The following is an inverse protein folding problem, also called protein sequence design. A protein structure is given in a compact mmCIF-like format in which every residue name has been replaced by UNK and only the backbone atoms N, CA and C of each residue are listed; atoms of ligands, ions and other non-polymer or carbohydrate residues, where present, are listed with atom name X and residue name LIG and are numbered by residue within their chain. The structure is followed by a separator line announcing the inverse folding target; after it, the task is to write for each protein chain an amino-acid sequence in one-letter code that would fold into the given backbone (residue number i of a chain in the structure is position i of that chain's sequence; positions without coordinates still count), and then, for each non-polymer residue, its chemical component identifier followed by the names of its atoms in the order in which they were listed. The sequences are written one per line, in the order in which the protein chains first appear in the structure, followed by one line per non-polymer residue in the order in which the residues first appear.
data_IF_273683388916
#
_entry.id   IF_273683388916
#
_cell.length_a   1.000
_cell.length_b   1.000
_cell.length_c   1.000
_cell.angle_alpha   90.00
_cell.angle_beta   90.00
_cell.angle_gamma   90.00
#
_symmetry.space_group_name_H-M   'P 1'
#
loop_
_entity.id
_entity.type
_entity.pdbx_description
1 polymer ?
#
# COMPACT_ATOMS: atom_id res chain seq x y z
N UNK A 1 52.31 66.29 5.35
CA UNK A 1 52.22 64.69 5.55
C UNK A 1 51.09 64.25 6.50
N UNK A 2 50.27 63.71 4.98
CA UNK A 2 49.22 63.12 5.25
C UNK A 2 49.34 61.61 5.69
N UNK A 3 48.70 61.19 6.25
CA UNK A 3 48.97 59.66 6.89
C UNK A 3 47.98 58.88 6.15
N UNK A 4 47.90 58.22 5.63
CA UNK A 4 46.86 57.05 5.08
C UNK A 4 46.71 55.82 5.57
N UNK A 5 45.18 55.56 6.60
CA UNK A 5 45.35 54.76 7.63
C UNK A 5 44.60 53.70 6.75
N UNK A 6 45.44 52.84 6.10
CA UNK A 6 44.24 51.65 5.73
C UNK A 6 44.31 50.51 6.78
N UNK A 7 42.73 50.25 6.51
CA UNK A 7 42.13 49.83 7.45
C UNK A 7 42.06 48.25 6.46
N UNK A 8 42.52 47.55 6.90
CA UNK A 8 42.53 46.13 6.29
C UNK A 8 41.25 45.34 7.06
N UNK A 9 39.90 45.15 6.37
CA UNK A 9 39.01 44.36 6.94
C UNK A 9 38.60 43.11 6.63
N UNK A 10 39.39 41.81 7.55
CA UNK A 10 39.31 41.13 7.14
C UNK A 10 37.89 40.27 7.52
N UNK A 11 37.17 40.23 6.29
CA UNK A 11 36.42 39.10 6.26
C UNK A 11 36.62 37.64 6.56
N UNK A 12 36.06 37.46 7.70
CA UNK A 12 35.92 35.91 7.90
C UNK A 12 34.57 35.05 7.73
N UNK A 13 35.06 34.42 6.31
CA UNK A 13 33.66 33.92 5.80
C UNK A 13 33.75 32.55 6.99
N UNK A 14 33.09 32.40 7.78
CA UNK A 14 32.66 31.41 8.38
C UNK A 14 31.84 30.65 7.54
N UNK A 15 32.32 29.27 6.92
CA UNK A 15 31.76 28.15 6.19
C UNK A 15 30.88 27.65 7.87
N UNK A 16 29.64 27.99 7.59
CA UNK A 16 28.90 26.69 8.17
C UNK A 16 29.29 25.07 7.46
N UNK A 17 29.96 24.25 8.15
CA UNK A 17 29.45 23.21 7.64
C UNK A 17 28.72 22.45 8.01
N UNK A 18 27.38 22.73 7.86
CA UNK A 18 26.13 21.68 8.35
C UNK A 18 26.28 20.57 8.46
N UNK A 19 26.76 20.36 10.22
CA UNK A 19 26.53 18.56 10.32
C UNK A 19 25.98 17.78 9.92
N UNK A 20 26.15 16.90 8.80
CA UNK A 20 25.11 15.84 8.72
C UNK A 20 24.29 15.24 9.52
N UNK A 21 22.86 15.51 10.07
CA UNK A 21 22.36 14.79 10.92
C UNK A 21 22.56 13.42 11.55
N UNK A 22 22.47 12.93 13.14
CA UNK A 22 22.16 11.18 13.12
C UNK A 22 20.87 10.97 12.11
N UNK A 23 21.19 9.92 11.92
CA UNK A 23 19.89 8.84 11.05
C UNK A 23 18.91 8.89 12.17
N UNK A 24 17.63 8.48 11.63
CA UNK A 24 16.40 8.54 12.37
C UNK A 24 16.70 7.12 13.79
N UNK A 25 15.92 7.78 14.94
CA UNK A 25 15.84 6.65 15.67
C UNK A 25 14.94 5.80 15.61
N UNK A 26 15.26 4.60 16.28
CA UNK A 26 14.23 3.59 15.82
C UNK A 26 12.63 3.93 15.98
N UNK A 27 12.36 4.93 17.45
CA UNK A 27 11.06 5.26 17.46
C UNK A 27 10.11 6.34 16.79
N UNK A 28 11.18 7.29 16.03
CA UNK A 28 10.82 7.79 14.99
C UNK A 28 10.38 7.29 13.69
N UNK A 29 11.46 6.08 13.10
CA UNK A 29 10.75 5.49 11.90
C UNK A 29 9.90 4.65 12.40
N UNK A 30 9.31 4.04 13.54
CA UNK A 30 8.01 3.72 13.98
C UNK A 30 7.17 4.53 14.07
N UNK A 31 6.92 5.73 14.95
CA UNK A 31 6.03 6.40 14.68
C UNK A 31 5.59 7.08 12.92
N UNK A 32 6.63 7.07 12.34
CA UNK A 32 6.45 7.96 10.76
C UNK A 32 5.76 6.94 9.92
N UNK A 33 6.13 5.60 10.63
CA UNK A 33 5.61 4.01 9.27
C UNK A 33 4.06 4.11 10.33
N UNK A 34 4.17 4.62 11.35
CA UNK A 34 2.33 4.64 11.90
C UNK A 34 1.51 5.45 11.13
N UNK A 35 2.33 6.64 10.82
CA UNK A 35 1.69 7.96 10.43
C UNK A 35 1.54 7.97 9.05
N UNK A 36 2.57 7.08 7.90
CA UNK A 36 2.15 7.39 6.79
C UNK A 36 1.77 5.85 5.69
N UNK A 37 1.56 4.95 6.62
CA UNK A 37 1.23 3.42 6.45
C UNK A 37 0.24 2.93 7.39
N UNK A 38 0.62 2.98 8.87
CA UNK A 38 -0.16 2.43 9.40
C UNK A 38 -1.89 2.46 9.67
N UNK A 39 -2.01 4.02 8.99
CA UNK A 39 -3.57 4.61 8.87
C UNK A 39 -4.00 3.84 7.54
N UNK A 40 -2.99 3.22 6.92
CA UNK A 40 -3.37 2.77 5.36
C UNK A 40 -4.14 1.51 6.04
N UNK A 41 -5.30 1.25 5.12
CA UNK A 41 -5.85 -0.21 5.07
C UNK A 41 -5.70 -0.66 3.91
N UNK A 42 -5.15 -2.03 4.06
CA UNK A 42 -4.61 -2.65 3.41
C UNK A 42 -6.18 -3.42 2.17
N UNK A 43 -6.46 -3.43 0.99
CA UNK A 43 -7.29 -3.59 0.37
C UNK A 43 -7.09 -4.29 -0.91
N UNK A 44 -7.89 -5.43 -0.93
CA UNK A 44 -8.34 -6.46 -1.96
C UNK A 44 -9.37 -6.67 -2.61
N UNK A 45 -9.13 -6.94 -3.86
CA UNK A 45 -10.33 -6.71 -4.82
C UNK A 45 -10.30 -8.32 -5.26
N UNK A 46 -11.28 -9.11 -5.55
CA UNK A 46 -11.29 -10.58 -5.56
C UNK A 46 -11.17 -10.50 -6.94
N UNK A 47 -11.92 -9.74 -8.35
CA UNK A 47 -12.11 -9.48 -9.37
C UNK A 47 -12.82 -8.30 -9.77
N UNK A 48 -11.96 -7.29 -10.84
CA UNK A 48 -13.02 -6.25 -11.21
C UNK A 48 -14.46 -6.07 -11.04
N UNK A 49 -14.94 -5.15 -9.89
CA UNK A 49 -16.67 -5.00 -10.07
C UNK A 49 -16.65 -4.22 -10.09
N UNK A 50 -18.16 -3.48 -10.82
CA UNK A 50 -19.66 -4.66 -10.66
C UNK A 50 -18.63 -5.62 -11.78
N UNK A 51 -19.01 -7.11 -11.74
CA UNK A 51 -18.96 -8.25 -12.82
C UNK A 51 -20.08 -9.41 -13.06
N UNK A 52 -21.16 -9.12 -14.04
CA UNK A 52 -21.60 -10.16 -14.83
C UNK A 52 -20.76 -11.83 -14.75
N UNK A 53 -21.48 -12.71 -14.54
CA UNK A 53 -21.12 -13.81 -14.67
C UNK A 53 -22.15 -15.15 -15.38
N UNK A 54 -21.91 -15.73 -16.06
CA UNK A 54 -22.95 -16.84 -16.55
C UNK A 54 -23.03 -17.83 -15.61
N UNK A 55 -24.12 -18.45 -15.40
CA UNK A 55 -24.44 -19.37 -14.40
C UNK A 55 -23.91 -21.01 -14.66
N UNK A 56 -23.32 -20.81 -16.02
CA UNK A 56 -22.77 -21.98 -16.41
C UNK A 56 -21.20 -21.80 -15.68
N UNK A 57 -20.84 -20.99 -15.55
CA UNK A 57 -19.34 -20.29 -15.28
C UNK A 57 -19.09 -20.74 -13.73
N UNK A 58 -18.93 -22.26 -13.59
CA UNK A 58 -19.66 -22.82 -11.88
C UNK A 58 -18.06 -22.56 -11.44
N UNK A 59 -16.80 -22.60 -11.44
CA UNK A 59 -15.71 -22.20 -10.38
C UNK A 59 -16.03 -20.97 -9.80
N UNK A 60 -15.87 -19.98 -11.18
CA UNK A 60 -16.02 -18.05 -10.81
C UNK A 60 -17.29 -18.20 -10.16
N UNK A 61 -18.22 -18.45 -10.35
CA UNK A 61 -19.48 -18.13 -9.13
C UNK A 61 -19.51 -19.35 -7.98
N UNK A 62 -18.82 -20.20 -7.69
CA UNK A 62 -18.68 -20.81 -6.50
C UNK A 62 -16.97 -19.84 -6.09
N UNK A 63 -16.17 -19.36 -6.52
CA UNK A 63 -15.49 -18.47 -6.17
C UNK A 63 -16.08 -17.20 -4.87
N UNK A 64 -16.57 -16.78 -6.14
CA UNK A 64 -17.04 -15.34 -5.82
C UNK A 64 -18.42 -15.63 -4.98
N UNK A 65 -19.17 -17.21 -4.75
CA UNK A 65 -20.22 -17.38 -4.01
C UNK A 65 -19.98 -17.06 -2.19
N UNK A 66 -18.35 -17.50 -2.49
CA UNK A 66 -17.74 -17.79 -0.78
C UNK A 66 -17.83 -16.46 -0.14
N UNK A 67 -17.18 -15.17 -1.12
CA UNK A 67 -17.44 -13.57 -0.55
C UNK A 67 -18.50 -13.07 -0.40
N UNK A 68 -19.64 -13.49 -0.95
CA UNK A 68 -21.01 -13.49 -0.84
C UNK A 68 -21.44 -14.14 1.02
N UNK A 69 -21.04 -15.08 0.74
CA UNK A 69 -21.12 -16.02 2.05
C UNK A 69 -20.59 -15.06 3.69
N UNK A 70 -19.65 -14.68 2.91
CA UNK A 70 -18.29 -13.74 3.94
C UNK A 70 -19.49 -12.44 4.31
N UNK A 71 -20.02 -11.87 2.96
CA UNK A 71 -20.56 -10.75 3.47
C UNK A 71 -20.01 -9.58 2.96
N UNK A 72 -19.26 -9.84 2.09
CA UNK A 72 -18.39 -8.57 1.39
C UNK A 72 -18.78 -8.45 0.34
N UNK A 73 -18.89 -8.98 -0.19
CA UNK A 73 -19.96 -9.07 -1.49
C UNK A 73 -21.41 -9.57 -2.00
N UNK A 74 -22.55 -8.63 -3.19
CA UNK A 74 -23.79 -8.65 -3.21
C UNK A 74 -23.61 -9.93 -4.33
N UNK A 75 -24.99 -10.46 -4.93
CA UNK A 75 -24.99 -11.34 -6.06
C UNK A 75 -26.69 -11.15 -6.29
N UNK A 76 -26.68 -10.55 -7.20
CA UNK A 76 -28.19 -10.36 -7.96
C UNK A 76 -28.60 -11.22 -9.26
N UNK A 77 -29.45 -12.36 -9.19
CA UNK A 77 -29.78 -12.60 -10.74
C UNK A 77 -30.15 -11.50 -11.45
N UNK A 78 -29.36 -12.05 -13.14
CA UNK A 78 -29.31 -11.07 -14.00
C UNK A 78 -29.62 -11.78 -15.72
N UNK A 79 -30.19 -10.81 -16.47
CA UNK A 79 -29.81 -11.13 -18.21
C UNK A 79 -28.79 -10.05 -18.61
N UNK A 80 -27.81 -10.40 -19.77
CA UNK A 80 -26.81 -9.81 -19.88
C UNK A 80 -26.66 -10.03 -21.76
N UNK A 81 -26.17 -9.67 -22.03
CA UNK A 81 -25.91 -9.98 -23.76
C UNK A 81 -24.41 -10.62 -23.55
N UNK A 82 -24.22 -11.48 -23.88
CA UNK A 82 -22.79 -12.47 -23.91
C UNK A 82 -22.51 -12.72 -25.58
N UNK A 83 -21.49 -12.42 -25.92
CA UNK A 83 -20.74 -12.54 -27.36
C UNK A 83 -20.54 -14.11 -27.47
N UNK A 84 -20.87 -14.86 -28.28
CA UNK A 84 -20.87 -16.78 -28.04
C UNK A 84 -20.84 -16.92 -29.98
N UNK A 85 -20.16 -17.70 -30.15
CA UNK A 85 -20.14 -18.17 -31.51
C UNK A 85 -20.83 -19.28 -31.77
N UNK A 86 -21.94 -18.79 -32.75
CA UNK A 86 -23.08 -19.76 -33.09
C UNK A 86 -22.38 -19.90 -34.88
N UNK A 87 -22.68 -20.88 -35.19
CA UNK A 87 -22.60 -21.32 -36.42
C UNK A 87 -21.20 -20.65 -37.22
N UNK A 88 -20.07 -20.71 -36.40
CA UNK A 88 -18.80 -19.62 -36.88
C UNK A 88 -18.69 -18.45 -36.81
N UNK A 89 -19.90 -17.90 -36.55
CA UNK A 89 -19.86 -15.89 -36.57
C UNK A 89 -20.20 -15.54 -35.05
N UNK A 90 -19.19 -14.87 -34.25
CA UNK A 90 -19.92 -14.26 -32.75
C UNK A 90 -20.84 -13.37 -33.11
N UNK A 91 -22.03 -13.87 -32.01
CA UNK A 91 -23.51 -13.29 -31.98
C UNK A 91 -23.51 -12.88 -30.73
N UNK A 92 -24.35 -11.81 -30.64
CA UNK A 92 -24.96 -11.39 -29.03
C UNK A 92 -26.27 -11.86 -28.53
N UNK A 93 -26.24 -13.00 -27.31
CA UNK A 93 -27.10 -14.49 -27.13
C UNK A 93 -27.50 -12.91 -25.81
N UNK A 94 -28.64 -12.96 -25.33
CA UNK A 94 -29.25 -13.04 -23.86
C UNK A 94 -29.05 -14.30 -22.88
N UNK A 95 -27.75 -13.66 -22.15
CA UNK A 95 -27.68 -15.16 -21.22
C UNK A 95 -27.94 -14.70 -19.55
N UNK A 96 -28.63 -15.90 -19.12
CA UNK A 96 -28.89 -16.20 -17.49
C UNK A 96 -27.97 -16.38 -16.69
N UNK A 97 -27.45 -15.42 -15.96
CA UNK A 97 -26.52 -14.83 -15.24
C UNK A 97 -26.42 -13.95 -13.55
N UNK A 98 -25.17 -14.07 -13.00
CA UNK A 98 -25.37 -13.10 -11.70
C UNK A 98 -24.37 -11.57 -12.00
N UNK A 99 -24.83 -10.96 -11.29
CA UNK A 99 -23.86 -9.15 -11.38
C UNK A 99 -23.53 -10.13 -9.74
N UNK A 100 -22.23 -9.61 -9.53
CA UNK A 100 -21.54 -9.38 -8.78
C UNK A 100 -21.09 -8.08 -8.44
N UNK A 101 -21.78 -7.37 -7.30
CA UNK A 101 -21.28 -5.87 -6.27
C UNK A 101 -20.46 -6.24 -5.38
N UNK A 102 -19.17 -5.16 -4.84
CA UNK A 102 -19.09 -4.77 -3.26
C UNK A 102 -20.28 -4.66 -2.46
N UNK A 103 -20.24 -5.45 -1.23
CA UNK A 103 -21.22 -4.88 -0.33
C UNK A 103 -21.34 -4.01 -0.01
N UNK A 104 -22.03 -2.58 -0.18
CA UNK A 104 -21.71 -1.51 0.41
C UNK A 104 -22.17 -1.05 2.28
N UNK A 105 -23.10 -2.18 2.39
CA UNK A 105 -23.57 -2.06 3.93
C UNK A 105 -22.40 -2.52 4.48
N UNK A 106 -21.23 -3.70 4.20
CA UNK A 106 -20.39 -4.54 4.95
C UNK A 106 -19.58 -3.47 5.62
N UNK A 107 -19.24 -3.41 6.79
CA UNK A 107 -17.88 -2.53 7.33
C UNK A 107 -16.66 -2.82 7.00
N UNK A 108 -16.37 -3.79 6.47
CA UNK A 108 -15.32 -3.96 5.29
C UNK A 108 -15.26 -3.97 3.98
N UNK A 109 -15.98 -3.02 3.82
CA UNK A 109 -16.06 -2.73 2.27
C UNK A 109 -15.61 -0.90 2.19
N UNK A 110 -14.97 -0.39 0.93
CA UNK A 110 -15.18 0.76 0.78
C UNK A 110 -14.66 0.70 -0.94
N UNK A 111 -14.52 1.60 -1.58
CA UNK A 111 -14.94 2.09 -2.98
C UNK A 111 -13.44 1.27 -3.52
N UNK A 112 -12.28 1.41 -2.35
CA UNK A 112 -10.92 1.12 -2.50
C UNK A 112 -11.02 -1.16 -2.68
N UNK A 113 -12.09 -1.20 -2.12
CA UNK A 113 -12.13 -3.04 -2.13
C UNK A 113 -12.66 -3.29 -0.82
N UNK A 114 -12.13 -4.29 -0.67
CA UNK A 114 -12.41 -5.63 0.44
C UNK A 114 -11.14 -5.30 1.64
N UNK A 115 -11.49 -4.63 2.46
CA UNK A 115 -10.05 -4.62 3.63
C UNK A 115 -9.95 -5.39 3.84
N UNK A 116 -8.59 -6.21 3.91
CA UNK A 116 -8.49 -7.00 4.60
C UNK A 116 -7.04 -6.88 5.46
N UNK A 117 -6.56 -5.99 6.49
CA UNK A 117 -5.39 -5.86 7.44
C UNK A 117 -4.75 -4.59 7.72
N UNK A 118 -4.24 -3.98 8.57
CA UNK A 118 -3.45 -3.01 8.58
C UNK A 118 -1.64 -3.46 8.79
N UNK A 119 -1.15 -2.60 7.85
CA UNK A 119 0.44 -3.08 7.58
C UNK A 119 0.98 -2.33 9.75
N UNK A 120 2.06 -3.10 10.02
CA UNK A 120 2.68 -2.75 11.23
C UNK A 120 4.06 -3.61 10.85
N UNK A 121 5.14 -2.50 11.32
CA UNK A 121 6.37 -3.09 11.54
C UNK A 121 6.49 -4.07 12.53
N UNK A 122 7.31 -4.69 12.09
CA UNK A 122 7.86 -6.42 12.91
C UNK A 122 8.96 -6.03 13.19
N UNK A 123 10.26 -5.64 12.12
CA UNK A 123 11.74 -5.58 12.50
C UNK A 123 12.29 -4.18 11.88
N UNK A 124 12.99 -3.58 12.08
CA UNK A 124 13.80 -2.54 11.32
C UNK A 124 15.14 -3.24 11.41
N UNK A 125 15.54 -3.32 10.00
CA UNK A 125 16.84 -4.55 10.11
C UNK A 125 18.28 -3.54 9.76
N UNK A 126 17.65 -2.62 9.05
CA UNK A 126 19.24 -1.69 8.95
C UNK A 126 18.33 -0.28 8.47
N UNK A 127 19.65 0.62 9.00
CA UNK A 127 19.38 2.29 8.84
C UNK A 127 20.41 2.63 8.22
N UNK A 128 20.31 3.02 7.10
CA UNK A 128 21.77 3.80 6.34
C UNK A 128 22.13 5.17 7.13
N UNK A 129 23.31 5.30 6.56
CA UNK A 129 24.35 6.69 7.44
C UNK A 129 23.40 7.39 6.00
N UNK A 130 23.11 8.44 7.12
CA UNK A 130 22.59 9.96 6.30
C UNK A 130 23.39 10.52 5.12
N UNK A 131 22.58 11.02 4.20
CA UNK A 131 23.55 11.26 2.36
C UNK A 131 22.95 12.63 2.53
N UNK A 132 24.00 13.48 1.84
CA UNK A 132 23.03 14.69 1.50
C UNK A 132 23.22 14.60 -0.37
N UNK A 133 22.29 14.62 -0.90
CA UNK A 133 22.41 14.37 -2.35
C UNK A 133 21.72 15.68 -3.10
N UNK A 134 22.05 16.63 -3.57
CA UNK A 134 21.84 18.07 -3.82
C UNK A 134 21.13 19.06 -2.84
N UNK A 135 22.31 19.00 -2.01
CA UNK A 135 21.41 20.05 -0.36
C UNK A 135 20.40 19.17 0.08
N UNK A 136 19.88 18.27 0.15
CA UNK A 136 18.86 17.21 1.24
C UNK A 136 19.71 16.12 1.05
N UNK A 137 19.64 15.63 2.56
CA UNK A 137 19.90 15.21 3.25
C UNK A 137 18.71 13.88 3.53
N UNK A 138 19.37 12.51 3.06
CA UNK A 138 18.17 11.18 2.76
C UNK A 138 18.73 10.26 3.60
N UNK A 139 18.28 8.97 3.76
CA UNK A 139 18.41 8.54 4.88
C UNK A 139 17.37 6.50 4.13
N UNK A 140 17.84 5.52 4.31
CA UNK A 140 16.77 4.43 3.78
C UNK A 140 17.03 3.74 4.76
N UNK A 141 16.10 2.85 5.38
CA UNK A 141 15.16 2.58 6.21
C UNK A 141 15.26 0.77 5.84
N UNK A 142 16.07 -0.24 5.63
CA UNK A 142 15.40 -1.79 5.54
C UNK A 142 14.08 -2.14 6.90
N UNK A 143 12.94 -2.30 6.33
CA UNK A 143 12.31 -3.19 7.66
C UNK A 143 11.82 -4.17 7.13
N UNK A 144 11.20 -4.51 8.13
CA UNK A 144 10.33 -6.01 8.11
C UNK A 144 8.57 -5.85 8.47
N UNK A 145 7.58 -5.97 7.74
CA UNK A 145 6.53 -5.62 8.41
C UNK A 145 5.41 -6.80 8.23
N UNK A 146 4.16 -6.96 8.39
CA UNK A 146 3.39 -7.93 8.76
C UNK A 146 1.91 -7.71 8.51
N UNK A 147 0.67 -7.90 8.08
CA UNK A 147 -0.53 -7.89 8.08
C UNK A 147 -0.54 -7.80 9.51
N UNK A 148 -1.34 -6.67 10.26
CA UNK A 148 -2.38 -6.91 11.37
C UNK A 148 -3.73 -6.86 11.27
N UNK A 149 -4.61 -6.75 12.22
CA UNK A 149 -5.88 -6.90 12.53
C UNK A 149 -6.71 -7.77 11.73
N UNK A 150 -6.48 -8.85 11.11
CA UNK A 150 -6.91 -9.48 9.95
C UNK A 150 -8.63 -9.68 10.05
N UNK A 151 -9.75 -9.30 9.16
CA UNK A 151 -11.10 -9.35 9.66
C UNK A 151 -11.47 -10.74 9.62
N UNK A 152 -12.49 -11.20 10.27
CA UNK A 152 -13.24 -12.58 10.39
C UNK A 152 -13.83 -12.58 9.24
N UNK A 153 -14.00 -11.88 8.58
CA UNK A 153 -14.30 -12.51 7.19
C UNK A 153 -13.26 -13.71 6.23
N UNK A 154 -12.05 -13.46 6.61
CA UNK A 154 -11.25 -14.20 6.09
C UNK A 154 -11.35 -15.41 6.56
N UNK A 155 -11.74 -16.10 7.55
CA UNK A 155 -12.01 -17.24 8.04
C UNK A 155 -13.00 -17.79 7.23
N UNK A 156 -14.10 -17.56 6.30
CA UNK A 156 -15.04 -17.67 5.84
C UNK A 156 -14.60 -18.32 4.29
N UNK A 157 -13.76 -17.59 3.68
CA UNK A 157 -13.33 -18.18 2.85
C UNK A 157 -11.83 -18.90 2.24
N UNK A 158 -12.06 -19.62 1.13
CA UNK A 158 -10.54 -20.63 0.86
C UNK A 158 -9.98 -19.07 0.34
N UNK A 159 -9.12 -18.94 1.25
CA UNK A 159 -7.79 -17.32 1.24
C UNK A 159 -6.60 -18.14 0.59
N UNK A 160 -6.45 -19.45 0.50
CA UNK A 160 -5.28 -19.92 -0.14
C UNK A 160 -5.03 -19.48 -1.51
N UNK A 161 -6.34 -19.59 -2.07
CA UNK A 161 -6.76 -19.91 -3.60
C UNK A 161 -5.64 -18.46 -3.77
N UNK A 162 -6.13 -17.16 -2.44
CA UNK A 162 -5.55 -15.45 -3.56
C UNK A 162 -4.33 -15.09 -2.90
N UNK A 163 -3.49 -15.13 -3.58
CA UNK A 163 -1.83 -14.60 -3.32
C UNK A 163 -2.01 -13.82 -2.19
N UNK A 164 -2.53 -12.68 -2.59
CA UNK A 164 -2.46 -11.66 -1.72
C UNK A 164 -3.03 -11.76 -0.08
N UNK A 165 -4.24 -12.42 0.54
CA UNK A 165 -4.34 -12.68 1.15
C UNK A 165 -4.06 -14.29 2.45
N UNK A 166 -3.37 -14.99 1.07
CA UNK A 166 -2.38 -16.32 1.94
C UNK A 166 -1.16 -14.83 2.24
N UNK A 167 -0.39 -14.35 1.90
CA UNK A 167 0.58 -13.69 2.43
C UNK A 167 0.22 -12.72 3.25
N UNK A 168 -0.52 -11.94 3.58
CA UNK A 168 -1.12 -11.36 4.47
C UNK A 168 -1.11 -12.43 5.83
N UNK A 169 -2.25 -13.51 6.27
CA UNK A 169 -2.40 -14.64 6.88
C UNK A 169 -0.91 -14.56 7.41
N UNK A 170 0.03 -15.45 6.48
CA UNK A 170 1.41 -15.98 6.48
C UNK A 170 2.34 -14.84 7.15
N UNK A 171 1.97 -13.61 7.36
CA UNK A 171 3.30 -12.07 7.17
C UNK A 171 3.47 -12.53 8.53
N UNK A 172 3.01 -12.25 9.82
CA UNK A 172 3.60 -12.73 11.35
C UNK A 172 4.91 -14.14 11.24
N UNK A 173 4.68 -14.77 10.36
CA UNK A 173 5.70 -16.36 10.01
C UNK A 173 6.70 -15.34 9.03
N UNK A 174 6.45 -15.33 7.84
CA UNK A 174 7.15 -15.24 7.05
C UNK A 174 6.58 -13.44 6.47
N UNK A 175 7.28 -12.34 7.05
CA UNK A 175 7.13 -10.67 7.12
C UNK A 175 7.54 -10.49 5.57
N UNK A 176 6.57 -9.23 5.45
CA UNK A 176 7.14 -8.26 4.26
C UNK A 176 8.32 -7.62 4.70
N UNK A 177 9.27 -7.77 3.43
CA UNK A 177 10.31 -6.35 3.89
C UNK A 177 10.33 -5.47 2.77
N UNK A 178 10.87 -4.34 3.18
CA UNK A 178 10.59 -2.52 2.06
C UNK A 178 11.52 -2.27 2.45
N UNK A 179 12.20 -1.61 1.85
CA UNK A 179 13.49 -0.42 1.91
C UNK A 179 12.52 1.17 1.72
N UNK A 180 12.69 1.66 2.79
CA UNK A 180 11.62 3.38 2.65
C UNK A 180 12.80 4.65 2.46
N UNK A 181 12.79 5.82 2.06
CA UNK A 181 13.62 6.32 1.99
C UNK A 181 12.90 7.67 2.91
N UNK A 182 13.62 8.22 3.85
CA UNK A 182 13.43 9.52 5.01
C UNK A 182 13.95 10.25 4.25
N UNK A 183 13.51 11.75 4.35
CA UNK A 183 14.19 12.86 4.10
C UNK A 183 14.21 13.28 5.61
N UNK A 184 15.91 14.23 5.74
CA UNK A 184 15.98 15.11 6.62
C UNK A 184 15.42 16.65 6.42
N UNK A 185 14.05 17.37 6.89
CA UNK A 185 13.71 18.80 6.70
C UNK A 185 13.46 19.09 7.72
N UNK A 186 13.81 21.01 7.98
CA UNK A 186 13.74 21.18 9.32
C UNK A 186 13.36 21.06 10.37
N UNK A 187 15.07 20.19 11.12
CA UNK A 187 15.32 20.19 11.71
C UNK A 187 14.97 18.44 11.82
N UNK A 188 13.70 17.52 11.36
CA UNK A 188 13.10 16.23 11.79
C UNK A 188 13.34 15.32 10.49
N UNK A 189 13.00 14.35 10.89
CA UNK A 189 13.12 13.06 9.49
C UNK A 189 11.47 13.00 9.18
N UNK A 190 11.54 12.90 8.08
CA UNK A 190 9.97 12.51 7.56
C UNK A 190 10.14 11.40 5.98
N UNK A 191 8.88 10.94 5.89
CA UNK A 191 8.87 9.53 5.16
C UNK A 191 9.18 10.61 3.51
N UNK A 192 10.34 10.32 3.28
CA UNK A 192 10.46 11.01 1.64
C UNK A 192 9.25 10.95 0.74
N UNK A 193 8.21 11.67 0.30
CA UNK A 193 7.31 12.13 -0.34
C UNK A 193 7.55 12.74 -1.62
N UNK A 194 7.81 12.16 -2.89
CA UNK A 194 7.98 12.86 -4.15
C UNK A 194 7.33 12.54 -5.12
N UNK A 195 7.23 12.75 -6.37
CA UNK A 195 5.99 12.74 -7.02
C UNK A 195 5.03 11.56 -7.25
N UNK A 196 5.65 10.67 -7.17
CA UNK A 196 5.14 9.13 -6.65
C UNK A 196 5.05 8.88 -5.22
N UNK A 197 3.99 8.55 -4.12
CA UNK A 197 4.21 8.26 -3.14
C UNK A 197 5.26 6.88 -2.89
N UNK A 198 5.73 6.57 -1.63
CA UNK A 198 6.14 5.30 -1.79
C UNK A 198 5.21 4.42 -1.60
N UNK A 199 4.77 3.25 -2.00
CA UNK A 199 3.87 1.95 -1.70
C UNK A 199 5.05 0.82 -0.51
N UNK A 200 4.38 0.42 -0.50
CA UNK A 200 4.48 -0.87 1.07
C UNK A 200 4.66 -2.21 -0.28
N UNK A 201 3.62 -1.76 -1.25
CA UNK A 201 4.04 -3.28 -2.17
C UNK A 201 4.54 -2.59 -3.45
#
# INVERSE_FOLDING_TARGET
MKRFWQIAVLLSFYITVQAVPAPPAESDITRLFEQGFGQELLFFMPEKLPLEIERIQNTMVKKLDQYVKAGVLTRENTRFLAEKIMYGEPREVSVGGYTYKLNEASQWVSPKGIYYGHPRIREILEVSTPMDINGRIYCEVYLSWYADQLPEWLDKIDWRAERALKRARESKEKPFEKRLNFEFKDGKWDIWKDKAPQTLF
#
